data_IF_925760259742
#
_entry.id   IF_925760259742
#
_cell.length_a   1.000
_cell.length_b   1.000
_cell.length_c   1.000
_cell.angle_alpha   90.00
_cell.angle_beta   90.00
_cell.angle_gamma   90.00
#
_symmetry.space_group_name_H-M   'P 1'
#
loop_
_entity.id
_entity.type
_entity.pdbx_description
1 polymer ?
#
# COMPACT_ATOMS: atom_id res chain seq x y z
N UNK A 1 1.04 14.49 18.16
CA UNK A 1 -0.31 15.94 18.14
C UNK A 1 -1.22 16.04 19.16
N UNK A 2 -2.27 14.72 18.49
CA UNK A 2 -3.33 14.82 19.91
C UNK A 2 -4.01 13.21 20.33
N UNK A 3 -3.22 12.59 20.46
CA UNK A 3 -3.08 11.28 20.98
C UNK A 3 -4.67 10.69 21.42
N UNK A 4 -4.85 10.68 19.88
CA UNK A 4 -5.93 10.09 19.79
C UNK A 4 -6.03 8.25 19.25
N UNK A 5 -6.29 7.36 19.73
CA UNK A 5 -5.97 6.05 19.44
C UNK A 5 -7.05 5.49 18.27
N UNK A 6 -6.54 5.19 17.47
CA UNK A 6 -7.48 4.53 16.32
C UNK A 6 -7.84 3.09 16.84
N UNK A 7 -8.78 2.66 16.43
CA UNK A 7 -9.70 1.85 16.46
C UNK A 7 -8.76 0.68 15.61
N UNK A 8 -9.12 -1.13 16.26
CA UNK A 8 -7.72 -1.98 15.45
C UNK A 8 -8.18 -2.25 14.15
N UNK A 9 -9.79 -1.90 13.92
CA UNK A 9 -10.34 -2.64 12.84
C UNK A 9 -9.96 -1.85 11.99
N UNK A 10 -9.80 -0.44 11.88
CA UNK A 10 -9.18 0.71 11.27
C UNK A 10 -7.37 0.66 11.36
N UNK A 11 -6.40 0.47 11.68
CA UNK A 11 -5.80 0.01 11.46
C UNK A 11 -5.53 -1.16 10.64
N UNK A 12 -5.69 -2.09 10.85
CA UNK A 12 -6.21 -3.24 9.76
C UNK A 12 -6.49 -2.80 8.68
N UNK A 13 -7.82 -2.21 7.95
CA UNK A 13 -8.15 -1.62 6.68
C UNK A 13 -6.76 -0.67 6.50
N UNK A 14 -6.52 -0.14 6.85
CA UNK A 14 -5.20 0.79 6.30
C UNK A 14 -3.76 0.09 6.15
N UNK A 15 -3.60 -0.62 7.14
CA UNK A 15 -2.74 -1.80 6.27
C UNK A 15 -2.63 -2.50 5.44
N UNK A 16 -4.24 -2.98 5.35
CA UNK A 16 -4.53 -3.67 4.01
C UNK A 16 -4.34 -2.61 2.57
N UNK A 17 -4.55 -1.79 2.66
CA UNK A 17 -4.89 -0.12 1.77
C UNK A 17 -3.10 -0.28 1.27
N UNK A 18 -3.07 0.31 2.79
CA UNK A 18 -1.31 0.56 2.25
C UNK A 18 -0.41 -0.37 1.69
N UNK A 19 -0.27 -1.27 1.95
CA UNK A 19 0.36 -2.68 0.90
C UNK A 19 -0.05 -3.04 -0.12
N UNK A 20 -1.71 -2.72 -0.43
CA UNK A 20 -2.05 -3.06 -2.07
C UNK A 20 -1.65 -1.35 -2.14
N UNK A 21 -1.48 -0.07 -1.88
CA UNK A 21 -0.66 0.62 -2.89
C UNK A 21 0.80 0.75 -2.91
N UNK A 22 1.17 0.40 -1.67
CA UNK A 22 3.18 -0.18 -1.89
C UNK A 22 2.60 -1.27 -3.68
N UNK A 23 2.21 -2.33 -3.74
CA UNK A 23 1.87 -3.40 -4.88
C UNK A 23 2.07 -2.25 -6.08
N UNK A 24 1.10 -1.55 -6.25
CA UNK A 24 0.66 -0.22 -7.11
C UNK A 24 1.92 0.47 -7.45
N UNK A 25 2.71 1.02 -6.44
CA UNK A 25 3.69 1.86 -6.79
C UNK A 25 4.82 0.55 -6.86
N UNK A 26 5.12 -0.18 -6.86
CA UNK A 26 5.99 -1.18 -7.58
C UNK A 26 5.86 -1.44 -8.58
N UNK A 27 5.07 -1.60 -8.85
CA UNK A 27 4.40 -2.13 -10.29
C UNK A 27 4.37 -1.02 -11.42
N UNK A 28 4.07 0.34 -10.81
CA UNK A 28 4.36 1.71 -11.55
C UNK A 28 5.83 1.85 -11.99
N UNK A 29 6.59 1.46 -10.76
CA UNK A 29 7.97 1.44 -10.94
C UNK A 29 8.71 0.65 -12.13
N UNK A 30 8.31 -0.58 -11.90
CA UNK A 30 8.93 -2.03 -12.83
C UNK A 30 8.12 -1.68 -14.49
N UNK A 31 7.21 -1.04 -14.39
CA UNK A 31 6.50 -1.32 -15.99
C UNK A 31 7.98 -0.18 -16.65
N UNK A 32 7.55 1.19 -16.30
CA UNK A 32 8.45 2.04 -17.19
C UNK A 32 10.05 1.78 -17.04
N UNK A 33 10.81 0.87 -15.81
CA UNK A 33 11.66 1.19 -16.00
C UNK A 33 12.34 -0.14 -17.04
N UNK A 34 11.15 -0.92 -16.91
CA UNK A 34 11.37 -2.28 -18.39
C UNK A 34 11.14 -1.55 -19.85
N UNK A 35 10.44 -0.65 -19.39
CA UNK A 35 10.08 0.34 -21.21
C UNK A 35 11.23 0.81 -21.58
N UNK A 36 11.87 1.42 -20.73
CA UNK A 36 13.37 2.15 -21.01
C UNK A 36 14.68 1.54 -21.02
N UNK A 37 14.25 -0.09 -20.40
CA UNK A 37 14.98 -0.67 -20.89
C UNK A 37 15.15 -1.76 -22.36
N UNK A 38 13.59 -0.97 -23.15
CA UNK A 38 13.31 -1.74 -24.26
C UNK A 38 12.33 -2.97 -24.24
N UNK A 39 12.18 -3.42 -22.79
CA UNK A 39 10.81 -4.40 -22.74
C UNK A 39 9.50 -3.69 -22.67
N UNK A 40 8.74 -3.59 -23.86
CA UNK A 40 7.65 -2.86 -23.72
C UNK A 40 6.34 -4.16 -23.72
N UNK A 41 6.74 -5.41 -23.52
CA UNK A 41 5.63 -6.08 -23.29
C UNK A 41 5.21 -6.34 -21.77
N UNK A 42 5.87 -6.46 -21.13
CA UNK A 42 5.61 -6.47 -19.56
C UNK A 42 5.18 -5.25 -19.18
N UNK A 43 5.16 -4.37 -19.65
CA UNK A 43 4.44 -2.73 -18.95
C UNK A 43 2.86 -2.59 -19.41
N UNK A 44 2.30 -3.90 -20.62
CA UNK A 44 0.66 -4.14 -20.41
C UNK A 44 0.59 -4.77 -19.59
N UNK A 45 1.21 -5.84 -19.10
CA UNK A 45 0.73 -6.74 -18.25
C UNK A 45 0.71 -6.16 -17.01
N UNK A 46 2.16 -5.41 -16.22
CA UNK A 46 2.14 -4.81 -15.21
C UNK A 46 0.63 -3.44 -14.96
N UNK A 47 0.42 -3.17 -15.91
CA UNK A 47 -1.08 -1.76 -16.52
C UNK A 47 -2.00 -3.42 -15.75
N UNK A 48 -2.29 -4.13 -16.36
CA UNK A 48 -3.37 -5.04 -16.06
C UNK A 48 -3.57 -5.67 -14.64
N UNK A 49 -2.60 -5.70 -14.21
CA UNK A 49 -2.90 -6.34 -12.67
C UNK A 49 -2.90 -4.69 -11.83
N UNK A 50 -1.87 -3.24 -12.04
CA UNK A 50 -2.26 -2.25 -11.73
C UNK A 50 -4.12 -1.99 -11.71
N UNK A 51 -4.93 -2.37 -12.91
CA UNK A 51 -6.25 -2.36 -12.80
C UNK A 51 -7.61 -3.00 -11.73
N UNK A 52 -6.71 -4.19 -11.60
CA UNK A 52 -7.35 -5.10 -10.57
C UNK A 52 -6.93 -4.01 -8.99
N UNK A 53 -6.12 -3.57 -8.88
CA UNK A 53 -5.96 -2.86 -7.43
C UNK A 53 -6.64 -1.78 -7.44
N UNK A 54 -6.82 -1.24 -8.75
CA UNK A 54 -7.85 -0.08 -8.63
C UNK A 54 -9.49 0.21 -8.78
N UNK A 55 -9.70 -1.47 -9.08
CA UNK A 55 -10.83 -1.72 -8.98
C UNK A 55 -11.47 -2.08 -7.14
N UNK A 56 -10.36 -2.86 -6.99
CA UNK A 56 -10.37 -2.86 -4.94
C UNK A 56 -10.56 -1.46 -4.60
N UNK A 57 -9.38 -0.72 -4.96
CA UNK A 57 -9.90 0.66 -4.52
C UNK A 57 -11.02 1.63 -5.19
N UNK A 58 -11.40 1.43 -6.05
CA UNK A 58 -13.03 2.06 -6.48
C UNK A 58 -13.76 1.24 -5.54
N UNK A 59 -14.18 0.21 -5.58
CA UNK A 59 -15.01 -0.87 -4.56
C UNK A 59 -15.17 -0.01 -3.19
N UNK A 60 -13.59 0.22 -2.03
CA UNK A 60 -13.28 0.33 -1.17
C UNK A 60 -13.78 2.02 -0.66
N UNK A 61 -13.73 2.93 -2.06
CA UNK A 61 -13.70 4.64 -1.64
C UNK A 61 -14.54 5.23 -2.73
N UNK A 62 -14.77 4.56 -3.86
CA UNK A 62 -15.90 5.09 -4.49
C UNK A 62 -14.63 5.70 -5.56
N UNK A 63 -13.53 5.76 -5.23
CA UNK A 63 -12.84 6.74 -6.30
C UNK A 63 -11.09 5.87 -6.49
N UNK A 64 -10.39 5.74 -7.65
CA UNK A 64 -9.37 5.28 -8.16
C UNK A 64 -7.96 5.58 -8.24
N UNK A 65 -7.64 6.87 -7.67
CA UNK A 65 -6.41 7.35 -7.17
C UNK A 65 -6.72 8.50 -5.65
N UNK A 66 -7.36 9.38 -6.30
CA UNK A 66 -7.35 9.99 -4.73
C UNK A 66 -8.49 9.99 -3.76
N UNK A 67 -8.50 8.96 -2.93
CA UNK A 67 -9.46 8.17 -2.26
C UNK A 67 -10.22 8.86 -1.45
N UNK A 68 -8.92 10.28 -0.66
CA UNK A 68 -9.37 10.43 0.60
C UNK A 68 -9.56 10.21 1.89
N UNK A 69 -9.63 8.60 1.72
CA UNK A 69 -10.13 7.60 2.62
C UNK A 69 -9.45 7.50 4.15
N UNK A 70 -8.01 7.98 4.37
CA UNK A 70 -7.23 8.11 5.75
C UNK A 70 -7.64 9.07 6.22
N UNK A 71 -8.28 8.94 7.30
CA UNK A 71 -9.14 10.12 8.13
C UNK A 71 -8.05 10.35 9.82
N UNK A 72 -7.85 11.59 10.65
CA UNK A 72 -7.36 11.76 11.59
C UNK A 72 -8.12 10.34 12.51
N UNK A 73 -7.76 9.92 13.10
CA UNK A 73 -8.42 9.01 13.78
C UNK A 73 -9.27 7.42 13.59
N UNK A 74 -9.08 7.53 12.33
CA UNK A 74 -9.51 5.90 11.63
C UNK A 74 -9.51 6.25 9.89
N UNK A 75 -10.84 5.55 9.36
CA UNK A 75 -11.23 5.70 7.99
C UNK A 75 -12.40 6.14 7.68
N UNK A 76 -12.31 6.50 6.65
CA UNK A 76 -13.82 7.54 5.78
C UNK A 76 -15.15 6.50 6.27
N UNK A 77 -14.89 5.46 6.09
CA UNK A 77 -15.97 4.13 5.38
C UNK A 77 -15.68 2.78 5.48
N UNK A 78 -16.26 1.76 6.14
CA UNK A 78 -16.16 0.70 6.07
C UNK A 78 -15.87 0.08 4.77
N UNK A 79 -15.29 -1.44 4.82
CA UNK A 79 -15.42 -2.54 3.34
C UNK A 79 -16.68 -2.63 2.73
N UNK A 80 -17.04 -2.39 2.23
CA UNK A 80 -18.28 -2.91 1.34
C UNK A 80 -18.37 -4.54 1.57
N UNK A 81 -19.74 -4.69 1.38
CA UNK A 81 -19.95 -6.47 1.63
C UNK A 81 -19.30 -7.00 0.66
N UNK A 82 -18.19 -8.34 0.29
CA UNK A 82 -17.84 -9.23 -0.23
C UNK A 82 -16.58 -8.90 -0.99
N UNK A 83 -16.03 -7.49 -0.37
CA UNK A 83 -14.52 -6.81 -0.62
C UNK A 83 -13.45 -8.10 0.28
N UNK A 84 -13.57 -8.58 0.85
CA UNK A 84 -12.35 -9.27 1.74
C UNK A 84 -12.03 -10.66 0.58
N UNK A 85 -13.32 -11.14 0.23
CA UNK A 85 -13.37 -12.42 -0.77
C UNK A 85 -12.38 -12.09 -2.11
N UNK A 86 -13.04 -10.69 -2.39
CA UNK A 86 -12.78 -10.14 -3.95
C UNK A 86 -11.07 -9.85 -3.47
N UNK A 87 -10.56 -9.69 -2.73
CA UNK A 87 -9.08 -9.00 -2.03
C UNK A 87 -8.56 -10.32 -1.62
N UNK A 88 -8.72 -11.29 -2.01
CA UNK A 88 -8.01 -13.37 -1.72
C UNK A 88 -7.71 -13.51 -3.06
N UNK A 89 -8.94 -13.12 -3.47
CA UNK A 89 -8.60 -13.61 -5.20
C UNK A 89 -7.72 -12.65 -6.36
N UNK A 90 -7.78 -11.64 -5.47
CA UNK A 90 -6.60 -10.97 -6.22
C UNK A 90 -5.39 -11.28 -5.57
N UNK A 91 -5.28 -11.90 -4.74
CA UNK A 91 -3.76 -12.02 -3.84
C UNK A 91 -3.39 -13.19 -4.26
N UNK A 92 -4.08 -14.41 -4.73
CA UNK A 92 -3.65 -15.29 -5.28
C UNK A 92 -3.51 -15.55 -6.97
N UNK A 93 -4.37 -14.73 -7.29
CA UNK A 93 -4.22 -14.17 -8.74
C UNK A 93 -2.70 -13.38 -8.99
N UNK A 94 -2.04 -12.42 -7.97
CA UNK A 94 -0.85 -11.76 -8.17
C UNK A 94 0.28 -12.29 -7.85
N UNK A 95 -0.05 -13.56 -7.18
CA UNK A 95 1.55 -15.03 -7.03
C UNK A 95 1.71 -14.90 -7.94
N UNK A 96 0.67 -15.44 -8.87
CA UNK A 96 1.13 -16.50 -10.11
C UNK A 96 1.57 -15.01 -11.00
N UNK A 97 1.23 -14.13 -11.29
CA UNK A 97 1.84 -12.58 -11.75
C UNK A 97 3.31 -12.13 -11.28
N UNK A 98 3.57 -12.68 -10.33
CA UNK A 98 4.93 -12.13 -9.87
C UNK A 98 5.89 -13.31 -10.13
N UNK A 99 5.26 -15.01 -10.50
CA UNK A 99 6.29 -15.78 -10.74
C UNK A 99 6.64 -15.46 -11.77
N UNK A 100 5.84 -15.38 -12.60
CA UNK A 100 5.38 -14.91 -14.43
C UNK A 100 6.26 -13.68 -14.73
N UNK A 101 6.49 -12.40 -13.75
CA UNK A 101 7.35 -11.81 -13.91
C UNK A 101 8.63 -12.00 -13.76
N UNK A 102 8.96 -12.49 -12.47
CA UNK A 102 10.45 -13.42 -12.28
C UNK A 102 11.15 -14.26 -13.30
N UNK A 103 10.68 -15.08 -14.03
CA UNK A 103 10.65 -16.09 -14.87
C UNK A 103 10.93 -15.08 -16.24
N UNK A 104 9.86 -14.29 -16.55
CA UNK A 104 10.02 -13.55 -17.63
C UNK A 104 11.46 -12.70 -17.57
N UNK A 105 11.71 -12.24 -16.67
CA UNK A 105 12.79 -10.69 -16.63
C UNK A 105 14.02 -11.20 -15.88
N UNK A 106 13.66 -11.92 -14.82
CA UNK A 106 14.74 -11.96 -13.81
C UNK A 106 16.07 -13.25 -14.70
N UNK A 107 15.86 -14.49 -15.54
CA UNK A 107 16.39 -15.34 -15.87
C UNK A 107 16.51 -14.65 -17.01
N UNK A 108 16.53 -13.79 -17.52
CA UNK A 108 16.71 -13.00 -18.91
C UNK A 108 17.75 -12.30 -18.98
N UNK A 109 19.37 -12.99 -19.61
CA UNK A 109 20.34 -12.49 -19.81
C UNK A 109 20.78 -11.18 -20.37
N UNK A 110 19.82 -10.59 -21.31
CA UNK A 110 19.84 -9.35 -21.60
C UNK A 110 19.48 -8.39 -20.90
N UNK A 111 18.44 -8.71 -19.84
CA UNK A 111 18.47 -7.79 -18.95
C UNK A 111 19.39 -7.98 -17.35
N UNK A 112 19.80 -8.86 -17.21
CA UNK A 112 21.31 -9.27 -16.26
C UNK A 112 22.23 -8.33 -17.01
N UNK A 113 22.48 -7.95 -18.08
CA UNK A 113 23.61 -7.65 -18.85
C UNK A 113 23.70 -6.09 -18.55
N UNK A 114 22.25 -5.16 -18.44
CA UNK A 114 21.91 -4.15 -18.69
C UNK A 114 22.00 -3.76 -17.21
N UNK A 115 22.11 -4.24 -16.30
CA UNK A 115 21.73 -3.69 -14.90
C UNK A 115 22.59 -4.25 -14.07
N UNK A 116 23.15 -5.35 -14.12
CA UNK A 116 24.46 -5.84 -12.96
C UNK A 116 25.16 -4.82 -13.06
N UNK A 117 25.66 -4.72 -11.95
CA UNK A 117 26.77 -3.44 -11.29
C UNK A 117 26.80 -2.25 -11.97
N UNK A 118 25.28 -1.91 -12.75
CA UNK A 118 25.04 -0.12 -12.49
C UNK A 118 24.60 0.21 -11.42
N UNK A 119 25.08 1.31 -11.22
CA UNK A 119 24.83 2.23 -10.28
C UNK A 119 25.36 1.78 -8.93
N UNK A 120 25.96 1.27 -8.42
CA UNK A 120 26.54 0.41 -7.27
C UNK A 120 26.63 1.53 -6.26
N UNK A 121 26.33 1.30 -5.29
CA UNK A 121 26.07 2.44 -3.88
C UNK A 121 26.48 1.69 -2.78
N UNK A 122 27.38 2.24 -1.88
CA UNK A 122 27.79 1.77 -0.79
C UNK A 122 27.13 2.47 0.02
N UNK A 123 26.78 1.36 1.29
CA UNK A 123 26.34 1.52 2.49
C UNK A 123 26.75 2.74 3.33
N UNK A 124 27.81 2.99 3.26
CA UNK A 124 28.58 4.49 3.99
C UNK A 124 27.78 5.56 2.69
N UNK A 125 27.80 5.74 1.65
CA UNK A 125 27.48 6.74 0.58
C UNK A 125 26.40 6.69 0.78
N UNK A 126 25.10 5.76 0.67
CA UNK A 126 23.79 5.64 1.22
C UNK A 126 23.25 6.55 2.38
N UNK A 127 23.91 6.76 3.35
CA UNK A 127 24.00 7.04 4.80
C UNK A 127 23.98 8.20 4.58
N UNK A 128 25.43 9.11 3.69
CA UNK A 128 25.75 10.13 3.90
C UNK A 128 24.87 11.05 2.96
N UNK A 129 24.53 10.40 2.13
CA UNK A 129 23.13 11.03 0.86
C UNK A 129 22.04 10.81 1.58
N UNK A 130 21.43 10.26 2.93
CA UNK A 130 20.82 10.01 3.46
C UNK A 130 19.29 9.75 2.25
N UNK A 131 20.15 8.32 1.61
CA UNK A 131 19.03 7.60 0.72
C UNK A 131 17.83 6.38 1.65
N UNK A 132 16.87 6.45 2.01
CA UNK A 132 16.24 5.75 2.14
C UNK A 132 15.60 4.28 1.27
N UNK A 133 14.81 3.25 2.20
CA UNK A 133 13.99 2.57 1.52
C UNK A 133 14.92 1.30 0.71
N UNK A 134 14.27 1.24 -0.68
CA UNK A 134 14.75 0.16 -1.18
C UNK A 134 16.36 0.03 -1.60
N UNK A 135 16.57 1.66 -1.91
CA UNK A 135 18.15 1.97 -2.19
C UNK A 135 18.98 1.72 -1.18
N UNK A 136 18.68 2.26 0.13
CA UNK A 136 19.26 1.57 1.27
C UNK A 136 19.58 0.51 1.51
N UNK A 137 18.65 -0.48 1.73
CA UNK A 137 18.24 -2.05 1.71
C UNK A 137 19.31 -2.68 0.67
N UNK A 138 19.61 -2.12 -0.62
CA UNK A 138 20.34 -2.68 -1.76
C UNK A 138 21.60 -2.77 -1.37
N UNK A 139 21.68 -1.80 -0.52
CA UNK A 139 23.39 -1.69 -0.17
C UNK A 139 23.86 -2.46 1.48
N UNK A 140 22.88 -3.05 1.71
CA UNK A 140 23.48 -4.03 2.24
C UNK A 140 22.84 -3.21 4.27
N UNK A 141 22.41 -2.43 4.27
CA UNK A 141 21.23 -2.37 5.48
C UNK A 141 20.16 -2.12 5.54
N UNK A 142 20.09 -3.32 6.80
CA UNK A 142 18.61 -3.55 6.92
C UNK A 142 17.90 -2.86 7.85
N UNK A 143 17.53 -1.87 7.10
CA UNK A 143 16.61 -0.70 7.67
C UNK A 143 15.50 -0.62 7.10
N UNK A 144 13.91 -0.59 7.85
CA UNK A 144 12.72 -0.63 7.35
C UNK A 144 11.98 0.37 8.62
N UNK A 145 10.97 1.31 8.26
CA UNK A 145 10.74 2.34 9.44
C UNK A 145 9.07 1.30 9.79
N UNK A 146 9.31 0.80 9.50
CA UNK A 146 7.62 -0.52 9.47
C UNK A 146 8.22 -1.34 10.82
N UNK A 147 9.25 -1.95 11.02
CA UNK A 147 9.97 -2.88 12.14
C UNK A 147 11.04 -1.74 13.14
N UNK A 148 11.08 -0.23 12.71
CA UNK A 148 12.08 0.16 13.47
C UNK A 148 10.71 0.97 14.48
N UNK A 149 9.63 1.65 13.77
CA UNK A 149 9.03 2.90 14.43
C UNK A 149 8.16 2.06 14.71
N UNK A 150 7.63 0.85 14.25
CA UNK A 150 6.40 0.11 14.76
C UNK A 150 5.01 0.72 14.61
N UNK A 151 4.78 1.51 14.06
CA UNK A 151 3.42 1.86 13.70
C UNK A 151 2.02 1.03 12.78
N UNK A 152 0.94 2.10 13.38
CA UNK A 152 0.12 1.17 13.05
C UNK A 152 -0.06 -0.19 13.76
N UNK A 153 -0.38 -1.72 12.93
CA UNK A 153 -0.39 -2.97 13.69
C UNK A 153 0.33 -3.58 12.75
N UNK A 154 1.85 -3.13 12.44
CA UNK A 154 2.69 -4.38 11.72
C UNK A 154 3.35 -5.23 12.12
N UNK A 155 3.36 -4.94 13.51
CA UNK A 155 4.20 -6.55 14.33
C UNK A 155 3.09 -7.91 14.36
N UNK A 156 1.74 -7.10 14.66
CA UNK A 156 0.91 -8.36 14.68
C UNK A 156 1.60 -9.54 13.40
N UNK A 157 2.12 -9.08 12.26
CA UNK A 157 1.62 -9.50 11.28
C UNK A 157 3.59 -10.61 10.84
N UNK A 158 3.67 -11.55 10.51
CA UNK A 158 4.70 -12.24 10.54
C UNK A 158 5.71 -12.04 9.07
N UNK A 159 6.43 -11.15 9.00
CA UNK A 159 7.13 -10.62 7.70
C UNK A 159 8.56 -10.39 7.83
N UNK A 160 9.17 -10.78 6.50
CA UNK A 160 10.80 -10.14 7.01
C UNK A 160 11.07 -9.05 5.61
N UNK A 161 12.06 -8.52 6.04
CA UNK A 161 12.67 -7.31 5.62
C UNK A 161 13.61 -7.65 4.23
N UNK A 162 13.40 -7.64 3.27
CA UNK A 162 13.82 -7.62 2.22
C UNK A 162 15.25 -7.18 1.59
N UNK A 163 16.55 -7.22 1.72
CA UNK A 163 17.65 -6.77 1.55
C UNK A 163 18.53 -7.54 0.63
N UNK A 164 19.30 -6.53 -0.13
CA UNK A 164 20.74 -7.53 -0.86
C UNK A 164 21.79 -6.95 -0.30
N UNK A 165 23.25 -7.31 -0.73
CA UNK A 165 24.23 -6.71 -0.49
C UNK A 165 25.53 -5.75 -1.67
N UNK A 166 24.99 -5.97 -2.66
CA UNK A 166 25.33 -5.63 -3.88
C UNK A 166 25.51 -4.62 -4.50
N UNK A 167 24.58 -3.60 -3.78
CA UNK A 167 24.25 -2.09 -3.57
C UNK A 167 24.18 -1.34 -5.48
N UNK A 168 23.89 -2.60 -6.69
CA UNK A 168 23.78 -2.45 -7.74
C UNK A 168 22.56 -2.19 -8.38
N UNK A 169 21.69 -2.19 -9.23
CA UNK A 169 20.37 -1.91 -9.75
C UNK A 169 19.70 -2.86 -9.89
N UNK A 170 20.51 -4.45 -9.98
CA UNK A 170 19.78 -5.82 -10.04
C UNK A 170 19.17 -5.74 -8.44
N UNK A 171 20.14 -5.52 -7.31
CA UNK A 171 19.97 -5.76 -5.97
C UNK A 171 18.52 -4.93 -5.59
N UNK A 172 18.87 -3.60 -6.20
CA UNK A 172 17.34 -2.94 -5.85
C UNK A 172 15.87 -3.62 -6.62
N UNK A 173 15.91 -4.17 -7.62
CA UNK A 173 15.32 -4.76 -8.16
C UNK A 173 14.72 -5.75 -8.31
N UNK A 174 15.38 -7.10 -7.25
CA UNK A 174 15.13 -8.00 -6.81
C UNK A 174 14.16 -7.84 -5.58
N UNK A 175 15.40 -6.86 -4.55
CA UNK A 175 14.24 -6.00 -3.22
C UNK A 175 12.53 -5.67 -3.38
N UNK A 176 12.54 -4.72 -4.30
CA UNK A 176 11.15 -4.84 -5.31
C UNK A 176 10.05 -5.84 -5.52
N UNK A 177 10.80 -6.46 -6.29
CA UNK A 177 10.07 -7.77 -6.22
C UNK A 177 10.01 -8.86 -4.99
N UNK A 178 10.46 -9.10 -4.19
CA UNK A 178 10.33 -9.77 -3.17
C UNK A 178 9.36 -8.89 -2.22
N UNK A 179 9.77 -7.49 -2.18
CA UNK A 179 8.65 -7.01 -1.08
C UNK A 179 7.18 -7.16 -2.03
N UNK A 180 6.75 -6.97 -3.02
CA UNK A 180 6.10 -7.36 -3.44
C UNK A 180 5.00 -8.49 -3.13
N UNK A 181 5.53 -9.78 -3.22
CA UNK A 181 5.44 -11.27 -2.22
C UNK A 181 5.27 -11.16 -0.96
N UNK A 182 5.99 -10.19 -0.30
CA UNK A 182 6.00 -9.94 1.52
C UNK A 182 5.02 -9.28 1.46
N UNK A 183 4.42 -8.49 0.98
CA UNK A 183 2.98 -6.86 1.40
C UNK A 183 2.24 -8.15 0.59
N UNK A 184 1.81 -8.92 -0.35
CA UNK A 184 0.70 -9.84 -0.45
C UNK A 184 0.58 -10.47 0.59
N UNK A 185 1.63 -11.58 1.35
CA UNK A 185 1.56 -12.13 2.95
C UNK A 185 1.02 -11.11 3.57
N UNK A 186 1.33 -10.10 3.48
CA UNK A 186 0.71 -9.17 5.13
C UNK A 186 -1.08 -9.22 5.05
N UNK A 187 -1.08 -8.91 3.67
CA UNK A 187 -2.81 -8.77 3.38
C UNK A 187 -3.40 -9.81 3.75
N UNK A 188 -2.64 -11.29 3.45
CA UNK A 188 -3.46 -12.09 4.03
C UNK A 188 -3.48 -12.66 4.97
N UNK A 189 -2.44 -12.40 6.04
CA UNK A 189 -2.64 -12.52 7.28
C UNK A 189 -3.20 -11.39 7.92
N UNK A 190 -3.83 -10.25 7.54
CA UNK A 190 -4.38 -8.90 7.89
C UNK A 190 -6.13 -9.34 7.80
N UNK A 191 -6.24 -9.96 6.06
CA UNK A 191 -7.59 -10.17 6.29
C UNK A 191 -8.15 -11.79 6.54
N UNK A 192 -7.10 -12.63 7.40
CA UNK A 192 -7.57 -13.62 8.20
C UNK A 192 -8.25 -13.06 9.51
N UNK A 193 -7.33 -12.25 9.95
CA UNK A 193 -6.81 -11.45 11.01
C UNK A 193 -8.00 -10.30 11.38
N UNK A 194 -8.86 -9.81 10.59
CA UNK A 194 -9.52 -8.73 10.51
C UNK A 194 -10.68 -8.67 11.75
N UNK A 195 -10.56 -7.37 12.59
CA UNK A 195 -11.08 -7.76 14.02
C UNK A 195 -12.43 -6.84 13.63
N UNK A 196 -13.39 -7.35 13.89
CA UNK A 196 -14.90 -6.69 14.26
C UNK A 196 -14.93 -5.49 14.93
N UNK A 197 -15.79 -4.55 15.25
CA UNK A 197 -15.68 -3.65 15.88
C UNK A 197 -15.83 -2.19 14.96
N UNK A 198 -15.67 -0.76 15.50
CA UNK A 198 -15.60 0.36 14.34
C UNK A 198 -14.31 0.89 14.20
N UNK A 199 -14.97 1.41 12.99
CA UNK A 199 -13.49 2.19 11.62
C UNK A 199 -13.33 3.01 11.74
N UNK A 200 -13.88 3.79 12.98
CA UNK A 200 -13.68 5.26 13.04
C UNK A 200 -13.50 5.18 14.22
N UNK A 201 -12.76 6.54 15.30
CA UNK A 201 -13.21 6.82 16.64
C UNK A 201 -14.00 8.00 16.41
N UNK A 202 -15.24 7.28 17.70
CA UNK A 202 -16.41 8.77 17.04
C UNK A 202 -15.89 10.03 17.99
N UNK A 203 -14.88 10.03 18.72
CA UNK A 203 -14.26 10.99 19.74
C UNK A 203 -14.14 12.29 19.10
N UNK A 204 -13.54 11.94 17.74
CA UNK A 204 -13.50 13.21 16.57
C UNK A 204 -14.58 13.94 16.04
N UNK A 205 -15.72 13.03 16.01
CA UNK A 205 -17.08 13.94 15.76
C UNK A 205 -17.48 14.70 16.74
N UNK A 206 -17.19 14.71 17.80
CA UNK A 206 -17.72 15.53 19.15
C UNK A 206 -16.54 16.44 19.03
N UNK A 207 -15.53 16.82 18.50
CA UNK A 207 -14.60 17.65 18.36
C UNK A 207 -15.27 18.87 17.53
N UNK A 208 -15.73 18.24 16.42
CA UNK A 208 -16.18 18.66 15.29
C UNK A 208 -17.35 19.88 15.64
N UNK A 209 -18.49 19.25 16.65
CA UNK A 209 -19.38 20.11 17.45
C UNK A 209 -18.94 20.38 19.09
N UNK A 210 -18.76 22.28 18.82
CA UNK A 210 -18.49 22.86 19.50
C UNK A 210 -17.03 23.49 19.98
N UNK A 211 -17.21 24.70 19.02
CA UNK A 211 -17.83 25.86 19.62
C UNK A 211 -17.95 27.03 18.54
N UNK A 212 -19.31 28.07 17.97
CA UNK A 212 -19.55 29.27 17.70
C UNK A 212 -19.71 28.82 15.56
N UNK A 213 -20.91 28.19 15.82
CA UNK A 213 -21.81 28.92 13.94
C UNK A 213 -23.02 29.81 14.92
N UNK A 214 -22.57 31.04 14.86
CA UNK A 214 -23.89 32.13 14.64
C UNK A 214 -23.69 31.97 13.59
N UNK A 215 -24.52 31.05 12.49
CA UNK A 215 -24.61 31.18 11.04
C UNK A 215 -26.17 31.42 10.61
N UNK A 216 -26.49 32.86 11.04
CA UNK A 216 -27.81 33.15 11.16
C UNK A 216 -29.03 32.35 11.47
N UNK A 217 -29.33 33.35 12.28
CA UNK A 217 -31.07 33.32 13.14
C UNK A 217 -31.79 32.36 12.27
N UNK A 218 -32.36 31.02 11.44
CA UNK A 218 -33.87 30.76 11.12
C UNK A 218 -33.33 29.88 11.44
N UNK A 219 -34.76 29.08 12.07
CA UNK A 219 -35.55 27.94 12.69
C UNK A 219 -35.61 27.50 11.56
N UNK A 220 -34.52 26.29 10.82
CA UNK A 220 -35.20 25.13 10.36
C UNK A 220 -35.81 24.19 10.65
N UNK A 221 -37.47 24.09 11.02
CA UNK A 221 -38.11 23.42 11.44
C UNK A 221 -37.39 21.97 9.75
N UNK A 222 -37.20 20.99 11.18
CA UNK A 222 -37.17 20.24 9.90
C UNK A 222 -38.92 19.21 9.36
N UNK A 223 -39.40 19.30 8.11
CA UNK A 223 -40.32 18.97 7.58
C UNK A 223 -40.33 17.39 7.56
N UNK A 224 -40.43 16.39 7.86
CA UNK A 224 -39.97 15.15 7.92
C UNK A 224 -40.37 14.74 6.58
N UNK A 225 -39.99 14.56 5.21
CA UNK A 225 -40.73 14.42 4.15
C UNK A 225 -41.88 13.54 3.97
N UNK A 226 -42.75 13.77 3.44
CA UNK A 226 -44.18 13.05 3.70
C UNK A 226 -43.65 12.14 2.79
N UNK A 227 -44.47 10.32 2.96
CA UNK A 227 -44.24 9.22 2.03
C UNK A 227 -44.98 9.77 1.34
N UNK A 228 -44.62 9.37 -0.06
CA UNK A 228 -45.15 10.32 -1.36
C UNK A 228 -46.59 8.71 -1.57
N UNK A 229 -47.64 8.98 -2.32
CA UNK A 229 -49.01 8.35 -2.00
C UNK A 229 -48.92 6.90 -2.51
#
# INVERSE_FOLDING_TARGET
>A
LRNIQVPKRASYIRVILLELSRIASHLLWLGPFMADIGAQTPFFYIFRERELVYDLFEAATGMRMMHNYFRIGGVAADLPHGWIDKCLDFCDYFLTGVAEYQKLITRNPIFLERVEGVGIIGGEEAINWGLSGPMLRASGIQWDLRKVDHYECYDEFDWEVQWQKEGDSLARYLILISEMTESIKIIQQALEGIPGGPYENLEIRCFDRVRDLQWNDFEYRFITKKPSP
#
